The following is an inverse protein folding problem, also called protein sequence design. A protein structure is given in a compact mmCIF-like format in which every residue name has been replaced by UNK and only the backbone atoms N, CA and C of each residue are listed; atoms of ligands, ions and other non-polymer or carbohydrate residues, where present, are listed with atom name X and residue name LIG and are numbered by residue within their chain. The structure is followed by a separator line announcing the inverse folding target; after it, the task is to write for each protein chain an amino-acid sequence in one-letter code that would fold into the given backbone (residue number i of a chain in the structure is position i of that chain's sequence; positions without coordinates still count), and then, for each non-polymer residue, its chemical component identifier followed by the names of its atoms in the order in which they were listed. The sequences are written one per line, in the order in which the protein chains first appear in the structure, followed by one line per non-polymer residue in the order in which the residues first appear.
data_IF_793066934594
#
_entry.id   IF_793066934594
#
_cell.length_a   1.000
_cell.length_b   1.000
_cell.length_c   1.000
_cell.angle_alpha   90.00
_cell.angle_beta   90.00
_cell.angle_gamma   90.00
#
_symmetry.space_group_name_H-M   'P 1'
#
loop_
_entity.id
_entity.type
_entity.pdbx_description
1 polymer ?
#
# COMPACT_ATOMS: atom_id res chain seq x y z
N UNK A 1 -8.54 14.87 -14.55
CA UNK A 1 -8.72 14.19 -13.20
C UNK A 1 -8.64 12.62 -13.58
N UNK A 2 -7.81 11.79 -13.10
CA UNK A 2 -7.31 10.23 -13.82
C UNK A 2 -8.43 9.25 -12.36
N UNK A 3 -9.21 8.11 -12.88
CA UNK A 3 -9.30 7.00 -12.28
C UNK A 3 -9.20 6.02 -11.91
N UNK A 4 -9.04 5.70 -10.57
CA UNK A 4 -7.87 4.45 -10.44
C UNK A 4 -9.01 3.20 -9.77
N UNK A 5 -8.79 2.24 -9.39
CA UNK A 5 -8.82 1.31 -8.38
C UNK A 5 -8.34 1.77 -7.26
N UNK A 6 -8.29 1.87 -6.02
CA UNK A 6 -7.41 1.55 -4.85
C UNK A 6 -7.59 -0.11 -4.11
N UNK A 7 -6.57 -0.69 -3.80
CA UNK A 7 -6.42 -2.23 -3.31
C UNK A 7 -5.90 -2.02 -1.81
N UNK A 8 -6.07 -3.20 -0.95
CA UNK A 8 -4.71 -3.40 -0.11
C UNK A 8 -3.64 -4.16 -1.29
N UNK A 9 -2.63 -4.10 -1.10
CA UNK A 9 -1.51 -4.44 -1.62
C UNK A 9 -1.64 -5.94 -1.96
N UNK A 10 -2.71 -7.25 -1.17
CA UNK A 10 -2.58 -8.46 -1.55
C UNK A 10 -3.26 -8.91 -2.94
N UNK A 11 -4.61 -8.00 -3.33
CA UNK A 11 -5.11 -8.36 -4.53
C UNK A 11 -4.51 -8.95 -6.05
N UNK A 12 -3.04 -9.30 -6.05
CA UNK A 12 -2.72 -9.20 -7.11
C UNK A 12 -1.65 -10.44 -7.73
N UNK A 13 -1.89 -11.05 -8.94
CA UNK A 13 -0.97 -11.98 -9.79
C UNK A 13 0.03 -11.38 -10.48
N UNK A 14 1.25 -11.32 -10.06
CA UNK A 14 2.37 -11.04 -11.13
C UNK A 14 3.72 -9.99 -10.83
N UNK A 15 4.79 -10.36 -11.10
CA UNK A 15 6.31 -10.04 -10.34
C UNK A 15 7.35 -8.55 -10.77
N UNK A 16 7.70 -8.10 -9.28
CA UNK A 16 9.19 -7.62 -9.50
C UNK A 16 9.83 -6.54 -10.73
N UNK A 17 10.98 -5.37 -10.32
CA UNK A 17 11.82 -5.45 -9.37
C UNK A 17 11.98 -3.79 -8.66
N UNK A 18 12.51 -3.80 -7.78
CA UNK A 18 13.59 -2.42 -7.40
C UNK A 18 14.89 -2.78 -6.47
N UNK A 19 15.90 -3.36 -6.51
CA UNK A 19 17.19 -3.32 -5.53
C UNK A 19 17.06 -3.05 -4.38
N UNK A 20 17.74 -3.73 -3.19
CA UNK A 20 18.15 -5.30 -3.06
C UNK A 20 17.21 -6.28 -3.50
N UNK A 21 17.73 -7.57 -4.06
CA UNK A 21 16.81 -8.80 -3.92
C UNK A 21 16.50 -8.75 -2.48
N UNK A 22 15.16 -8.40 -2.21
CA UNK A 22 14.42 -9.02 -1.46
C UNK A 22 13.98 -10.18 -1.76
N UNK A 23 14.89 -11.45 -1.65
CA UNK A 23 14.63 -12.46 -2.04
C UNK A 23 13.46 -12.97 -0.65
N UNK A 24 11.93 -12.99 -1.48
CA UNK A 24 10.96 -12.93 -0.17
C UNK A 24 10.79 -14.41 0.12
N UNK A 25 11.69 -15.72 -0.10
CA UNK A 25 11.87 -16.90 0.41
C UNK A 25 13.07 -16.88 1.17
N UNK A 26 14.17 -15.99 0.81
CA UNK A 26 16.00 -15.82 1.49
C UNK A 26 16.44 -14.46 1.89
N UNK A 27 16.16 -13.84 1.35
CA UNK A 27 16.61 -12.06 1.79
C UNK A 27 16.30 -11.78 2.99
N UNK A 28 17.44 -10.91 3.25
CA UNK A 28 17.55 -10.09 4.46
C UNK A 28 16.68 -8.96 4.84
N UNK A 29 16.20 -8.23 3.25
CA UNK A 29 16.04 -7.28 3.53
C UNK A 29 14.20 -6.89 3.29
N UNK A 30 13.59 -6.40 3.95
CA UNK A 30 12.22 -6.22 4.52
C UNK A 30 11.73 -4.69 4.24
N UNK A 31 10.16 -4.52 4.29
CA UNK A 31 9.95 -3.48 4.14
C UNK A 31 9.78 -2.75 5.21
N UNK A 32 10.34 -1.28 5.74
CA UNK A 32 10.45 -0.91 6.87
C UNK A 32 8.91 -0.28 7.91
N UNK A 33 8.98 -1.11 8.76
CA UNK A 33 7.95 -0.33 9.88
C UNK A 33 7.18 1.16 9.69
N UNK A 34 8.32 1.79 9.41
CA UNK A 34 7.86 3.28 9.01
C UNK A 34 7.04 3.12 7.99
N UNK A 35 6.82 2.35 6.75
CA UNK A 35 6.08 2.83 5.62
C UNK A 35 4.69 2.25 6.06
N UNK A 36 4.25 2.48 7.02
CA UNK A 36 2.81 2.38 7.21
C UNK A 36 1.69 2.94 7.54
N UNK A 37 0.34 3.30 6.93
CA UNK A 37 -0.67 4.23 6.78
C UNK A 37 -0.37 4.41 8.06
N UNK A 38 -1.32 6.07 8.53
CA UNK A 38 -1.40 6.95 9.21
C UNK A 38 -2.74 8.25 8.89
N UNK A 39 -3.43 8.38 10.05
CA UNK A 39 -4.62 9.44 9.50
C UNK A 39 -3.58 11.09 10.15
N UNK A 40 -3.90 11.91 9.60
CA UNK A 40 -3.47 13.25 9.69
C UNK A 40 -4.93 14.00 10.53
N UNK A 41 -5.63 13.67 10.02
CA UNK A 41 -7.27 13.93 10.64
C UNK A 41 -8.04 13.21 9.79
N UNK A 42 -9.21 13.34 10.72
CA UNK A 42 -10.68 12.62 9.48
C UNK A 42 -11.03 12.33 8.42
N UNK A 43 -10.90 13.61 7.52
CA UNK A 43 -10.64 13.35 6.00
C UNK A 43 -9.40 12.98 5.50
N UNK A 44 -8.05 13.17 5.78
CA UNK A 44 -6.78 13.17 5.42
C UNK A 44 -5.93 11.96 6.08
N UNK A 45 -5.22 10.91 5.07
CA UNK A 45 -4.31 10.25 5.42
C UNK A 45 -3.22 9.76 4.77
N UNK A 46 -1.85 9.56 5.39
CA UNK A 46 -1.06 9.18 4.21
C UNK A 46 -0.01 8.06 4.59
N UNK A 47 -0.17 7.66 3.62
CA UNK A 47 1.12 6.31 3.80
C UNK A 47 1.60 5.64 2.05
N UNK A 48 1.58 4.88 1.63
CA UNK A 48 2.54 3.99 0.63
C UNK A 48 1.69 3.06 0.22
N UNK A 49 1.81 2.98 -1.15
CA UNK A 49 1.59 2.14 -2.17
C UNK A 49 2.30 1.33 -2.97
N UNK A 50 2.10 0.02 -3.41
CA UNK A 50 2.49 -0.05 -5.17
C UNK A 50 1.26 1.00 -6.25
N UNK A 51 1.85 1.14 -7.16
CA UNK A 51 1.11 1.38 -8.39
C UNK A 51 1.30 0.99 -9.93
N UNK A 52 0.28 0.86 -10.85
CA UNK A 52 0.20 0.50 -11.94
C UNK A 52 -0.42 1.85 -12.51
N UNK A 53 0.02 2.77 -13.67
CA UNK A 53 -0.63 3.71 -14.16
C UNK A 53 -0.55 3.74 -15.49
N UNK A 54 -1.69 3.63 -16.55
CA UNK A 54 -1.71 3.99 -17.97
C UNK A 54 -0.16 4.96 -18.71
N UNK A 55 0.16 4.31 -19.37
CA UNK A 55 1.33 5.12 -19.84
C UNK A 55 2.67 5.80 -19.01
N UNK A 56 2.61 4.91 -17.92
CA UNK A 56 3.22 5.43 -17.31
C UNK A 56 4.34 4.25 -16.78
N UNK A 57 5.76 4.55 -17.08
CA UNK A 57 6.74 3.35 -16.82
C UNK A 57 7.19 3.31 -15.27
N UNK A 58 8.00 2.74 -15.00
CA UNK A 58 8.39 2.57 -13.12
C UNK A 58 8.92 4.07 -12.93
N UNK A 59 10.11 3.97 -13.79
CA UNK A 59 10.81 5.94 -13.41
C UNK A 59 10.01 6.62 -13.51
N UNK A 60 8.50 6.89 -13.54
CA UNK A 60 7.98 7.60 -14.03
C UNK A 60 6.83 7.96 -12.16
N UNK A 61 6.89 6.64 -11.91
CA UNK A 61 6.10 6.50 -10.66
C UNK A 61 6.51 6.43 -9.57
N UNK A 62 7.95 5.73 -9.29
CA UNK A 62 8.76 5.43 -8.29
C UNK A 62 8.75 6.85 -7.45
N UNK A 63 8.56 6.83 -6.78
CA UNK A 63 8.79 7.55 -4.75
C UNK A 63 7.59 9.34 -5.78
N UNK A 64 7.15 8.77 -6.67
CA UNK A 64 6.16 9.79 -6.75
C UNK A 64 4.84 10.14 -5.90
N UNK A 65 4.31 11.14 -5.20
CA UNK A 65 3.53 10.90 -4.39
C UNK A 65 1.91 11.39 -5.30
N UNK A 66 0.84 11.11 -5.00
CA UNK A 66 -0.77 10.83 -5.60
C UNK A 66 -1.30 11.34 -4.67
N UNK A 67 -2.34 12.31 -4.42
CA UNK A 67 -3.38 12.29 -3.57
C UNK A 67 -4.75 11.34 -4.44
N UNK A 68 -4.85 10.37 -3.85
CA UNK A 68 -5.94 10.09 -4.02
C UNK A 68 -7.07 10.07 -3.40
N UNK A 69 -8.50 10.73 -4.11
CA UNK A 69 -9.71 11.24 -3.22
C UNK A 69 -10.58 9.89 -3.68
N UNK A 70 -11.08 9.14 -2.48
CA UNK A 70 -12.03 8.08 -2.71
C UNK A 70 -13.53 8.56 -3.29
N UNK A 71 -13.92 8.15 -4.10
CA UNK A 71 -15.24 8.15 -4.99
C UNK A 71 -16.43 7.54 -4.58
N UNK A 72 -16.22 6.31 -3.72
CA UNK A 72 -17.03 4.87 -3.39
C UNK A 72 -16.46 4.95 -2.05
N UNK A 73 -17.78 3.66 -1.46
CA UNK A 73 -17.21 3.00 -0.17
C UNK A 73 -17.39 4.08 1.27
N UNK A 74 -17.14 3.35 2.41
CA UNK A 74 -17.13 4.25 3.31
C UNK A 74 -16.50 5.40 3.78
N UNK A 75 -15.38 5.14 3.15
CA UNK A 75 -14.25 6.70 2.86
C UNK A 75 -14.64 7.22 1.62
N UNK A 76 -15.94 7.08 1.26
CA UNK A 76 -16.34 8.19 -0.33
C UNK A 76 -15.75 9.48 0.67
N UNK A 77 -15.20 10.31 -0.29
CA UNK A 77 -14.77 12.18 -0.01
C UNK A 77 -13.62 11.76 1.17
N UNK A 78 -13.36 11.25 1.38
CA UNK A 78 -11.34 11.03 2.68
C UNK A 78 -10.74 11.26 1.25
N UNK A 79 -9.08 11.93 1.47
CA UNK A 79 -8.13 11.93 1.17
C UNK A 79 -7.32 10.96 1.24
N UNK A 80 -6.37 10.36 0.60
CA UNK A 80 -5.41 9.53 0.88
C UNK A 80 -4.08 9.90 0.02
N UNK A 81 -3.01 10.13 0.39
CA UNK A 81 -1.65 11.01 0.18
C UNK A 81 -1.11 9.88 -0.05
N UNK A 82 -0.80 9.31 -1.20
CA UNK A 82 0.47 7.94 -1.13
C UNK A 82 1.61 8.17 -1.92
N UNK A 83 2.57 7.99 -1.50
CA UNK A 83 4.43 7.50 -2.19
C UNK A 83 3.86 6.14 -2.55
N UNK A 84 4.37 6.17 -4.01
CA UNK A 84 4.97 4.89 -4.75
C UNK A 84 6.21 4.11 -4.13
N UNK A 85 6.24 3.00 -4.15
CA UNK A 85 7.07 2.29 -3.27
C UNK A 85 7.46 1.58 -4.00
N UNK A 86 6.65 0.75 -5.09
CA UNK A 86 6.79 -0.36 -5.49
C UNK A 86 6.01 0.04 -7.09
N UNK A 87 6.76 -0.38 -8.23
CA UNK A 87 6.28 -0.43 -9.39
C UNK A 87 5.61 -1.84 -9.56
N UNK A 88 3.92 -1.65 -10.02
CA UNK A 88 3.76 -2.56 -10.35
C UNK A 88 3.42 -2.67 -12.18
N UNK A 89 4.18 -4.05 -12.60
CA UNK A 89 4.03 -4.12 -13.94
C UNK A 89 3.10 -5.42 -14.26
N UNK A 90 1.99 -4.86 -14.95
CA UNK A 90 0.94 -5.88 -15.50
C UNK A 90 -0.48 -5.91 -14.82
N UNK A 91 -1.22 -4.93 -15.06
CA UNK A 91 -2.11 -4.77 -14.81
C UNK A 91 -2.48 -4.74 -16.61
N UNK A 92 -3.18 -6.10 -17.19
CA UNK A 92 -3.14 -5.50 -19.08
C UNK A 92 -3.98 -4.91 -19.14
N UNK A 93 -3.81 -4.57 -19.86
CA UNK A 93 -4.90 -3.27 -20.68
C UNK A 93 -5.36 -2.28 -19.52
N UNK A 94 -4.53 -0.80 -19.33
CA UNK A 94 -5.33 0.61 -19.74
C UNK A 94 -5.61 0.85 -18.49
N UNK A 95 -5.98 -0.12 -17.33
CA UNK A 95 -6.37 0.32 -15.73
C UNK A 95 -5.54 1.06 -15.02
N UNK A 96 -6.08 2.04 -14.25
CA UNK A 96 -4.90 2.71 -13.51
C UNK A 96 -5.55 2.20 -11.80
N UNK A 97 -4.56 1.88 -11.47
CA UNK A 97 -4.17 1.14 -9.76
C UNK A 97 -3.34 1.11 -8.64
N UNK A 98 -3.64 1.71 -7.70
CA UNK A 98 -3.26 1.98 -6.54
C UNK A 98 -3.27 0.49 -5.21
N UNK A 99 -2.18 -0.19 -5.09
CA UNK A 99 -2.21 -1.30 -3.97
C UNK A 99 -1.62 -0.53 -2.64
N UNK A 100 -2.44 -0.70 -1.80
CA UNK A 100 -2.27 0.09 -0.72
C UNK A 100 -1.36 -0.55 0.68
N UNK A 101 -0.56 0.09 0.65
CA UNK A 101 0.28 -0.92 1.79
C UNK A 101 0.33 -1.06 3.02
N UNK A 102 -1.03 -1.87 3.66
CA UNK A 102 -1.61 -2.06 4.73
C UNK A 102 -1.17 -3.09 5.23
N UNK A 103 -0.74 -3.00 6.93
CA UNK A 103 -0.44 -4.68 7.39
C UNK A 103 -1.62 -4.89 7.52
N UNK A 104 -1.51 -6.40 7.54
CA UNK A 104 -2.73 -7.37 7.76
C UNK A 104 -3.65 -7.37 6.45
N UNK A 105 -3.47 -6.38 5.23
CA UNK A 105 -4.08 -6.33 4.18
C UNK A 105 -4.05 -7.94 3.22
N UNK A 106 -3.63 -8.83 3.84
CA UNK A 106 -2.96 -9.60 2.79
C UNK A 106 -1.80 -9.85 2.32
N UNK A 107 -1.06 -11.40 2.22
CA UNK A 107 0.54 -11.21 1.56
C UNK A 107 0.26 -11.21 -0.20
N UNK A 108 -0.57 -11.65 -0.90
CA UNK A 108 -0.76 -11.38 -2.14
C UNK A 108 -0.09 -13.02 -2.22
N UNK A 109 0.61 -13.11 -3.90
CA UNK A 109 1.46 -13.91 -4.05
C UNK A 109 2.79 -14.06 -3.39
N UNK A 110 3.52 -12.95 -3.05
CA UNK A 110 4.65 -12.98 -2.40
C UNK A 110 4.74 -13.14 -0.83
N UNK A 111 5.01 -14.27 -0.07
CA UNK A 111 5.10 -14.25 1.64
C UNK A 111 6.26 -13.56 1.70
N UNK A 112 6.95 -12.79 1.83
CA UNK A 112 8.24 -12.59 2.83
C UNK A 112 7.65 -12.17 4.31
N UNK A 113 6.58 -12.13 4.72
CA UNK A 113 6.21 -12.11 6.14
C UNK A 113 6.17 -13.63 6.75
N UNK A 114 6.29 -14.21 6.08
CA UNK A 114 6.67 -15.48 6.85
C UNK A 114 7.92 -15.67 7.42
N UNK A 115 9.17 -15.47 6.64
CA UNK A 115 10.89 -14.93 6.89
C UNK A 115 10.43 -13.96 7.57
N UNK A 116 9.94 -12.87 7.91
CA UNK A 116 10.93 -11.58 8.83
C UNK A 116 9.90 -12.12 9.63
N UNK A 117 8.68 -12.32 10.08
CA UNK A 117 7.81 -12.29 11.07
C UNK A 117 7.47 -13.61 11.63
N UNK A 118 7.68 -14.56 10.94
CA UNK A 118 6.93 -16.11 11.30
C UNK A 118 5.42 -16.03 11.28
N UNK A 119 4.93 -15.40 10.11
CA UNK A 119 3.64 -15.19 9.54
C UNK A 119 3.27 -16.35 9.73
N UNK A 120 2.15 -17.21 9.30
CA UNK A 120 1.50 -18.41 8.48
C UNK A 120 1.68 -18.60 7.33
N UNK A 121 1.49 -19.48 6.12
CA UNK A 121 1.62 -19.57 5.01
C UNK A 121 0.94 -18.54 3.99
N UNK A 122 -0.14 -18.45 4.52
CA UNK A 122 -0.47 -17.50 3.50
C UNK A 122 -0.66 -15.61 4.26
N UNK A 123 -0.16 -15.60 5.28
CA UNK A 123 0.04 -14.74 5.89
C UNK A 123 -0.99 -14.52 7.34
N UNK A 124 -1.40 -13.08 7.67
CA UNK A 124 -2.71 -13.27 8.54
C UNK A 124 -3.83 -12.79 7.60
N UNK A 125 -4.57 -14.02 8.65
CA UNK A 125 -5.70 -13.80 7.67
C UNK A 125 -6.04 -14.96 6.20
N UNK A 126 -6.53 -14.24 5.35
CA UNK A 126 -6.81 -15.32 4.05
C UNK A 126 -5.49 -14.32 2.99
N UNK A 127 -5.04 -15.35 2.40
CA UNK A 127 -3.63 -14.95 1.70
C UNK A 127 -4.41 -13.20 0.70
N UNK A 128 -5.17 -13.06 0.27
CA UNK A 128 -5.79 -12.25 -0.56
C UNK A 128 -7.10 -11.56 0.44
N UNK A 129 -6.77 -10.31 0.79
CA UNK A 129 -7.43 -9.66 1.78
C UNK A 129 -6.88 -9.81 3.33
N UNK A 130 -6.05 -10.30 3.75
CA UNK A 130 -6.10 -10.24 4.84
C UNK A 130 -7.02 -10.68 5.91
N UNK A 131 -6.60 -10.20 7.41
CA UNK A 131 -7.90 -10.23 8.81
C UNK A 131 -8.81 -9.96 8.15
N UNK A 132 -10.27 -9.88 8.25
CA UNK A 132 -11.37 -9.73 8.25
C UNK A 132 -11.61 -9.00 9.65
N UNK A 133 -11.17 -8.75 10.62
CA UNK A 133 -11.49 -8.12 11.86
C UNK A 133 -10.57 -7.29 12.50
N UNK A 134 -11.23 -6.25 13.19
CA UNK A 134 -9.91 -5.39 14.16
C UNK A 134 -9.09 -6.21 15.26
N UNK A 135 -10.03 -6.90 15.62
CA UNK A 135 -9.42 -7.49 17.02
C UNK A 135 -8.14 -8.65 16.40
N UNK A 136 -7.98 -9.04 15.14
CA UNK A 136 -6.90 -10.26 14.59
C UNK A 136 -5.62 -8.93 14.79
N UNK A 137 -5.81 -8.00 14.53
CA UNK A 137 -4.25 -6.84 14.36
C UNK A 137 -4.18 -7.36 15.51
N UNK A 138 -4.53 -8.18 16.76
CA UNK A 138 -3.34 -8.44 17.97
C UNK A 138 -2.49 -9.82 17.60
N UNK A 139 -3.08 -10.73 16.83
CA UNK A 139 -2.20 -11.53 15.92
C UNK A 139 -0.65 -10.92 14.72
N UNK A 140 -0.80 -9.54 14.84
CA UNK A 140 0.36 -9.36 13.89
C UNK A 140 1.29 -8.75 15.31
N UNK A 141 2.48 -8.85 14.95
CA UNK A 141 3.77 -8.28 15.40
C UNK A 141 3.32 -6.40 15.87
N UNK A 142 3.36 -6.30 17.13
CA UNK A 142 2.98 -4.99 17.69
C UNK A 142 3.82 -3.91 17.08
N UNK A 143 5.02 -3.93 16.11
CA UNK A 143 5.23 -2.68 15.38
C UNK A 143 4.50 -2.81 13.98
N UNK A 144 2.89 -3.28 13.65
CA UNK A 144 2.27 -3.78 12.66
C UNK A 144 0.59 -3.18 13.27
N UNK A 145 0.54 -3.18 14.21
CA UNK A 145 -0.49 -3.18 14.75
C UNK A 145 -1.26 -2.12 14.28
N UNK A 146 -0.41 -1.02 14.44
CA UNK A 146 -1.01 0.59 14.36
C UNK A 146 -1.75 0.67 13.31
N UNK A 147 -0.74 0.30 11.73
CA UNK A 147 -1.29 0.17 10.24
C UNK A 147 -2.31 -0.96 10.39
N UNK A 148 -2.29 -1.85 10.75
CA UNK A 148 -3.46 -3.05 10.81
C UNK A 148 -4.74 -2.10 11.36
N UNK A 149 -4.84 -1.44 12.42
CA UNK A 149 -6.12 -1.00 13.17
C UNK A 149 -6.15 0.53 12.12
N UNK A 150 -5.46 1.10 11.74
CA UNK A 150 -5.87 2.49 10.79
C UNK A 150 -6.77 1.71 9.69
N UNK A 151 -6.38 0.45 9.26
CA UNK A 151 -7.43 -0.35 8.41
C UNK A 151 -8.97 -0.31 8.78
N UNK A 152 -9.06 -0.67 9.60
CA UNK A 152 -10.67 -1.16 10.56
C UNK A 152 -11.35 0.86 11.10
N UNK A 153 -9.95 1.44 11.79
CA UNK A 153 -10.27 2.79 11.82
C UNK A 153 -11.04 3.95 10.85
N UNK A 154 -10.04 4.15 10.37
CA UNK A 154 -10.01 5.85 9.48
C UNK A 154 -10.13 5.25 7.99
N UNK A 155 -9.98 3.99 7.69
CA UNK A 155 -10.21 3.29 6.29
C UNK A 155 -11.71 2.84 6.21
N UNK A 156 -11.83 2.65 7.40
CA UNK A 156 -13.71 1.76 7.68
C UNK A 156 -13.89 0.94 7.24
N UNK A 157 -12.53 -0.17 6.79
CA UNK A 157 -12.30 -1.65 6.12
C UNK A 157 -12.98 -1.49 5.10
N UNK A 158 -12.85 -0.24 4.28
CA UNK A 158 -13.63 -0.24 2.82
C UNK A 158 -12.63 -1.06 1.67
N UNK A 159 -13.62 -2.00 1.35
CA UNK A 159 -13.10 -3.23 0.27
C UNK A 159 -12.68 -2.65 -0.90
N UNK A 160 -12.08 -2.23 -1.61
CA UNK A 160 -11.02 -1.88 -3.16
C UNK A 160 -12.19 -0.69 -3.65
N UNK A 161 -11.84 0.44 -2.91
CA UNK A 161 -12.51 1.66 -3.03
C UNK A 161 -11.96 2.32 -4.26
N UNK A 162 -12.87 3.13 -5.29
CA UNK A 162 -12.76 3.66 -5.79
C UNK A 162 -11.86 4.99 -6.14
N UNK A 163 -11.16 5.57 -7.02
CA UNK A 163 -10.48 6.63 -6.28
C UNK A 163 -10.62 7.74 -7.56
N UNK A 164 -10.36 9.00 -7.22
CA UNK A 164 -9.77 10.01 -8.24
C UNK A 164 -8.51 10.08 -7.77
N UNK A 165 -7.48 10.23 -9.08
CA UNK A 165 -6.05 10.84 -8.34
C UNK A 165 -5.59 11.80 -9.33
N UNK A 166 -4.54 12.73 -8.60
CA UNK A 166 -3.79 13.18 -9.13
C UNK A 166 -1.98 13.73 -8.49
N UNK A 167 -1.02 13.84 -9.36
CA UNK A 167 0.15 13.45 -8.74
C UNK A 167 0.36 15.19 -8.03
N UNK A 168 0.81 15.12 -7.07
CA UNK A 168 1.19 16.23 -5.97
C UNK A 168 3.03 15.77 -5.52
N UNK A 169 3.22 17.15 -4.88
CA UNK A 169 4.44 17.11 -4.39
C UNK A 169 4.07 16.46 -2.68
N UNK A 170 5.51 15.65 -2.72
CA UNK A 170 5.32 14.77 -1.60
C UNK A 170 5.40 15.40 -0.34
N UNK A 171 4.68 15.43 0.71
CA UNK A 171 4.62 15.91 2.19
C UNK A 171 5.99 14.90 2.70
N UNK A 172 6.34 16.12 3.37
CA UNK A 172 7.82 15.99 4.28
C UNK A 172 7.58 14.99 5.29
N UNK A 173 6.54 14.24 5.99
CA UNK A 173 6.26 13.47 6.85
C UNK A 173 6.28 11.90 5.97
N UNK A 174 5.66 12.19 4.72
CA UNK A 174 5.95 10.85 3.58
C UNK A 174 7.29 10.38 3.22
N UNK A 175 8.03 11.79 2.87
CA UNK A 175 9.48 11.70 2.49
C UNK A 175 10.68 11.22 4.05
N UNK A 176 10.25 11.49 5.03
CA UNK A 176 11.00 11.33 6.53
C UNK A 176 10.97 10.19 6.48
N UNK A 177 9.65 9.14 5.99
CA UNK A 177 9.83 7.72 6.64
C UNK A 177 9.99 7.02 5.58
N UNK A 178 10.44 7.14 3.93
CA UNK A 178 10.50 6.08 2.91
C UNK A 178 12.05 7.07 2.58
N UNK A 179 12.72 8.11 2.67
CA UNK A 179 13.84 8.18 2.21
C UNK A 179 14.18 8.57 1.24
N UNK A 180 13.14 8.53 0.32
CA UNK A 180 12.66 9.00 -0.82
C UNK A 180 12.32 10.02 -1.32
N UNK A 181 13.45 10.92 -2.20
CA UNK A 181 12.16 12.08 -2.90
C UNK A 181 12.66 12.42 -4.14
N UNK A 182 11.84 12.49 -5.12
CA UNK A 182 12.55 12.50 -6.62
C UNK A 182 13.22 13.58 -7.04
N UNK A 183 13.66 13.95 -8.05
CA UNK A 183 14.70 15.30 -8.38
C UNK A 183 13.47 16.52 -8.97
N UNK A 184 12.40 15.74 -9.24
CA UNK A 184 11.24 16.16 -10.38
C UNK A 184 9.93 16.99 -9.20
N UNK A 185 10.63 17.22 -7.93
CA UNK A 185 9.49 17.58 -6.91
C UNK A 185 10.13 18.51 -6.27
#
# INVERSE_FOLDING_TARGET
MTTALAMPASKRSSAAPLREPSDFNSGTSFTCNTKQPWAMNNTLSYGFAAASLAGKSESDVTCACYALKFTSGAVNGQTFVAQVINASMGAGSGENRFDLMIPGGGVGIFNGCQSQWRAPSDGWGARYGGVSSQSQCSQLPTQLQAGCNWRFGWFKNADNPTVTYRRVKCPAEIIARSVCKRKDE
#
